data_IF_505066933154
#
_entry.id   IF_505066933154
#
_cell.length_a   1.000
_cell.length_b   1.000
_cell.length_c   1.000
_cell.angle_alpha   90.00
_cell.angle_beta   90.00
_cell.angle_gamma   90.00
#
_symmetry.space_group_name_H-M   'P 1'
#
loop_
_entity.id
_entity.type
_entity.pdbx_description
1 polymer ?
#
# COMPACT_ATOMS: atom_id res chain seq x y z
N UNK A 1 -1.06 12.32 -16.86
CA UNK A 1 0.09 11.14 -16.68
C UNK A 1 -0.05 10.06 -15.76
N UNK A 2 -0.60 10.44 -14.50
CA UNK A 2 -0.90 9.40 -13.64
C UNK A 2 -2.08 8.62 -13.61
N UNK A 3 -3.66 8.86 -14.32
CA UNK A 3 -4.21 8.07 -14.85
C UNK A 3 -3.49 6.95 -16.37
N UNK A 4 -2.61 7.44 -16.91
CA UNK A 4 -2.10 6.46 -17.78
C UNK A 4 -0.98 5.67 -17.63
N UNK A 5 -0.40 6.26 -16.74
CA UNK A 5 0.74 5.21 -16.09
C UNK A 5 -0.01 4.02 -15.62
N UNK A 6 -1.65 4.55 -14.55
CA UNK A 6 -2.18 3.36 -14.17
C UNK A 6 -3.06 2.75 -15.34
N UNK A 7 -3.85 3.11 -16.47
CA UNK A 7 -4.73 2.21 -17.12
C UNK A 7 -3.53 1.39 -18.08
N UNK A 8 -2.37 1.89 -18.20
CA UNK A 8 -1.25 0.77 -18.92
C UNK A 8 -1.22 -0.26 -18.12
N UNK A 9 -0.47 -0.29 -16.30
CA UNK A 9 -0.50 -1.66 -15.59
C UNK A 9 -1.78 -1.94 -15.50
N UNK A 10 -3.26 -1.74 -15.63
CA UNK A 10 -4.30 -2.01 -15.71
C UNK A 10 -4.37 -3.22 -16.74
N UNK A 11 -3.62 -2.66 -17.94
CA UNK A 11 -3.52 -3.52 -19.63
C UNK A 11 -3.17 -4.56 -19.33
N UNK A 12 -1.61 -4.11 -18.60
CA UNK A 12 -0.58 -5.32 -18.62
C UNK A 12 -1.38 -6.34 -17.49
N UNK A 13 -1.73 -6.27 -16.18
CA UNK A 13 -2.11 -7.27 -15.96
C UNK A 13 -3.88 -7.62 -16.04
N UNK A 14 -4.13 -7.18 -16.99
CA UNK A 14 -5.56 -8.25 -17.51
C UNK A 14 -5.81 -9.01 -17.25
N UNK A 15 -4.52 -10.43 -17.48
CA UNK A 15 -4.99 -11.59 -17.19
C UNK A 15 -4.97 -12.11 -15.86
N UNK A 16 -4.55 -11.06 -15.15
CA UNK A 16 -4.96 -11.63 -13.18
C UNK A 16 -6.17 -10.65 -12.69
N UNK A 17 -6.95 -10.42 -13.71
CA UNK A 17 -8.09 -10.46 -13.02
C UNK A 17 -8.77 -10.88 -12.74
N UNK A 18 -8.97 -12.10 -13.16
CA UNK A 18 -9.57 -13.31 -12.65
C UNK A 18 -9.18 -13.89 -11.68
N UNK A 19 -7.94 -13.37 -10.88
CA UNK A 19 -7.86 -14.12 -9.80
C UNK A 19 -7.72 -12.84 -8.45
N UNK A 20 -8.73 -11.98 -8.99
CA UNK A 20 -9.33 -10.75 -8.03
C UNK A 20 -10.09 -11.34 -7.38
N UNK A 21 -10.24 -10.91 -5.75
CA UNK A 21 -11.43 -11.55 -5.03
C UNK A 21 -13.18 -11.10 -5.67
N UNK A 22 -12.99 -9.80 -5.92
CA UNK A 22 -14.10 -9.77 -6.69
C UNK A 22 -15.03 -10.11 -7.69
N UNK A 23 -14.15 -10.98 -8.94
CA UNK A 23 -14.40 -11.88 -9.57
C UNK A 23 -14.43 -13.70 -9.29
N UNK A 24 -13.55 -13.73 -8.07
CA UNK A 24 -13.35 -15.17 -7.41
C UNK A 24 -14.45 -15.62 -6.63
N UNK A 25 -14.74 -14.62 -5.44
CA UNK A 25 -15.57 -15.08 -4.39
C UNK A 25 -16.92 -13.82 -4.21
N UNK A 26 -16.82 -12.65 -4.82
CA UNK A 26 -18.25 -11.88 -5.07
C UNK A 26 -19.19 -12.36 -5.88
N UNK A 27 -20.46 -11.89 -5.77
CA UNK A 27 -21.40 -12.35 -6.28
C UNK A 27 -21.87 -11.30 -7.52
N UNK A 28 -21.91 -10.95 -8.40
CA UNK A 28 -22.69 -9.70 -9.39
C UNK A 28 -24.10 -9.18 -8.84
N UNK A 29 -23.62 -8.17 -8.06
CA UNK A 29 -24.88 -7.03 -7.34
C UNK A 29 -25.11 -5.83 -7.48
N UNK A 30 -25.93 -5.19 -6.77
CA UNK A 30 -25.81 -3.93 -7.40
C UNK A 30 -24.25 -2.80 -6.90
N UNK A 31 -23.81 -3.58 -5.89
CA UNK A 31 -22.63 -2.71 -5.50
C UNK A 31 -21.70 -2.57 -6.44
N UNK A 32 -21.34 -3.90 -6.76
CA UNK A 32 -19.96 -4.18 -7.52
C UNK A 32 -20.34 -3.51 -8.97
N UNK A 33 -21.55 -3.58 -9.54
CA UNK A 33 -22.60 -2.53 -10.74
C UNK A 33 -21.87 -1.23 -10.72
N UNK A 34 -22.39 -0.59 -9.58
CA UNK A 34 -22.60 1.00 -9.22
C UNK A 34 -21.09 1.32 -9.44
N UNK A 35 -20.52 0.52 -8.62
CA UNK A 35 -18.72 1.23 -8.16
C UNK A 35 -17.83 1.08 -9.47
N UNK A 36 -18.66 0.21 -10.53
CA UNK A 36 -18.08 -0.08 -11.55
C UNK A 36 -18.15 1.21 -12.66
N UNK A 37 -19.09 1.02 -12.85
CA UNK A 37 -19.75 2.58 -14.09
C UNK A 37 -20.16 3.25 -13.35
N UNK A 38 -20.59 4.37 -12.08
CA UNK A 38 -21.07 5.31 -11.62
C UNK A 38 -19.37 5.58 -10.77
N UNK A 39 -18.96 4.49 -9.93
CA UNK A 39 -18.34 5.63 -8.82
C UNK A 39 -16.81 5.71 -9.77
N UNK A 40 -16.47 4.48 -9.93
CA UNK A 40 -14.25 4.83 -10.67
C UNK A 40 -14.64 5.57 -11.67
N UNK A 41 -15.43 5.96 -12.58
CA UNK A 41 -14.88 7.24 -13.55
C UNK A 41 -15.52 8.85 -13.32
N UNK A 42 -16.72 8.93 -12.24
CA UNK A 42 -16.69 10.11 -11.86
C UNK A 42 -15.61 10.19 -10.51
N UNK A 43 -15.33 9.57 -9.74
CA UNK A 43 -14.34 9.99 -8.61
C UNK A 43 -12.93 9.96 -9.06
N UNK A 44 -12.05 9.20 -10.19
CA UNK A 44 -10.80 9.08 -10.35
C UNK A 44 -10.65 10.32 -11.72
N UNK A 45 -11.84 10.89 -12.03
CA UNK A 45 -12.11 12.26 -13.29
C UNK A 45 -11.92 13.46 -12.17
N UNK A 46 -12.38 13.45 -10.90
CA UNK A 46 -12.58 14.62 -10.06
C UNK A 46 -11.72 15.87 -10.08
N UNK A 47 -10.24 15.19 -9.79
CA UNK A 47 -8.83 15.96 -9.84
C UNK A 47 -8.89 16.54 -11.08
N UNK A 48 -9.05 15.68 -12.29
CA UNK A 48 -8.70 16.47 -13.81
C UNK A 48 -10.11 18.01 -14.07
N UNK A 49 -10.92 16.87 -13.85
CA UNK A 49 -11.78 18.41 -13.84
C UNK A 49 -12.07 19.83 -13.44
N UNK A 50 -11.38 19.50 -11.54
CA UNK A 50 -11.30 20.54 -10.89
C UNK A 50 -9.69 21.04 -11.82
N UNK A 51 -8.73 20.81 -12.05
CA UNK A 51 -7.68 21.48 -12.68
C UNK A 51 -7.73 22.33 -14.25
N UNK A 52 -9.10 21.37 -14.59
CA UNK A 52 -9.54 22.17 -15.78
C UNK A 52 -10.74 23.66 -15.88
N UNK A 53 -11.53 22.60 -14.67
CA UNK A 53 -12.74 24.13 -14.43
C UNK A 53 -11.38 26.00 -13.50
N UNK A 54 -10.73 25.75 -13.23
CA UNK A 54 -10.18 26.79 -12.17
C UNK A 54 -8.94 27.56 -13.08
N UNK A 55 -8.28 29.02 -12.64
CA UNK A 55 -7.55 29.75 -13.05
C UNK A 55 -6.32 29.09 -12.77
N UNK A 56 -5.26 29.00 -13.70
CA UNK A 56 -3.84 28.51 -13.78
C UNK A 56 -2.66 29.14 -12.44
N UNK A 57 -3.32 30.59 -12.47
CA UNK A 57 -3.03 31.09 -11.05
C UNK A 57 -3.35 30.38 -9.99
N UNK A 58 -4.29 29.65 -9.72
CA UNK A 58 -5.07 29.94 -7.97
C UNK A 58 -3.80 27.98 -7.57
N UNK A 59 -3.68 27.53 -8.69
CA UNK A 59 -2.48 26.24 -8.23
C UNK A 59 -1.15 26.65 -8.41
N UNK A 60 -0.67 27.33 -9.25
CA UNK A 60 0.67 27.62 -9.20
C UNK A 60 1.81 27.66 -7.62
N UNK A 61 2.55 26.31 -7.79
CA UNK A 61 2.88 25.72 -6.28
C UNK A 61 4.35 26.03 -7.26
N UNK A 62 5.60 26.33 -6.14
CA UNK A 62 6.77 26.16 -6.70
C UNK A 62 6.93 24.81 -7.31
N UNK A 63 7.71 25.32 -8.52
CA UNK A 63 8.03 24.38 -9.16
C UNK A 63 8.97 23.45 -9.17
N UNK A 64 9.95 23.42 -7.90
CA UNK A 64 10.69 22.74 -7.71
C UNK A 64 10.86 21.56 -6.76
N UNK A 65 9.21 22.26 -6.06
CA UNK A 65 8.94 20.79 -5.07
C UNK A 65 7.62 19.89 -6.14
N UNK A 66 7.46 20.73 -6.96
CA UNK A 66 5.83 19.83 -7.97
C UNK A 66 7.51 18.61 -8.63
N UNK A 67 8.35 19.30 -8.99
CA UNK A 67 9.27 18.36 -9.76
C UNK A 67 10.13 17.03 -9.00
N UNK A 68 10.00 17.73 -7.52
CA UNK A 68 10.71 16.73 -6.53
C UNK A 68 9.58 15.35 -6.73
N UNK A 69 8.18 16.00 -5.95
CA UNK A 69 6.62 15.04 -6.10
C UNK A 69 6.53 14.27 -7.64
N UNK A 70 6.64 14.78 -8.79
CA UNK A 70 6.85 13.87 -9.58
C UNK A 70 7.83 13.21 -9.86
N UNK A 71 9.37 12.62 -9.62
CA UNK A 71 10.59 11.76 -9.36
C UNK A 71 10.09 10.60 -7.99
N UNK A 72 9.37 11.66 -7.31
CA UNK A 72 9.25 10.77 -6.33
C UNK A 72 8.03 9.55 -6.39
N UNK A 73 6.56 10.23 -7.21
CA UNK A 73 5.85 9.43 -7.74
C UNK A 73 5.96 8.05 -9.01
N UNK A 74 6.96 8.77 -9.89
CA UNK A 74 7.36 7.59 -10.50
C UNK A 74 8.57 6.58 -10.21
N UNK A 75 9.11 7.14 -8.81
CA UNK A 75 9.41 5.71 -8.04
C UNK A 75 8.68 4.79 -7.31
N UNK A 76 7.71 5.55 -6.46
CA UNK A 76 6.60 4.53 -6.12
C UNK A 76 5.96 3.88 -6.28
N UNK A 77 6.01 4.43 -8.22
CA UNK A 77 5.34 3.20 -9.11
C UNK A 77 5.86 2.56 -9.67
N UNK A 78 7.69 2.59 -9.62
CA UNK A 78 8.25 2.05 -9.78
C UNK A 78 8.23 0.07 -8.53
N UNK A 79 8.27 1.04 -7.60
CA UNK A 79 8.43 -0.48 -6.49
C UNK A 79 7.15 -0.91 -6.51
N UNK A 80 5.80 -0.18 -6.91
CA UNK A 80 4.44 -0.92 -7.01
C UNK A 80 4.27 -1.38 -7.63
N UNK A 81 4.99 -1.27 -8.82
CA UNK A 81 4.50 -2.40 -9.92
C UNK A 81 5.58 -3.73 -10.03
N UNK A 82 6.54 -3.50 -9.59
CA UNK A 82 7.88 -4.67 -9.23
C UNK A 82 7.00 -5.31 -8.44
N UNK A 83 7.04 -4.87 -6.98
CA UNK A 83 5.82 -5.33 -6.10
C UNK A 83 4.78 -6.29 -6.29
N UNK A 84 3.77 -5.81 -7.26
CA UNK A 84 2.89 -6.59 -7.31
C UNK A 84 3.08 -7.57 -8.44
N UNK A 85 4.11 -7.18 -9.19
CA UNK A 85 4.88 -8.23 -10.49
C UNK A 85 4.99 -9.36 -9.43
N UNK A 86 5.97 -9.33 -8.60
CA UNK A 86 7.07 -10.20 -7.96
C UNK A 86 5.94 -11.17 -7.50
N UNK A 87 4.74 -10.70 -6.26
CA UNK A 87 3.42 -11.44 -5.88
C UNK A 87 2.89 -12.36 -7.22
N UNK A 88 2.17 -11.71 -8.32
CA UNK A 88 1.70 -12.19 -9.18
C UNK A 88 2.29 -13.77 -9.70
N UNK A 89 3.94 -12.93 -10.24
CA UNK A 89 4.75 -14.09 -10.95
C UNK A 89 4.99 -15.33 -9.82
N UNK A 90 5.29 -15.28 -8.59
CA UNK A 90 5.27 -16.20 -7.48
C UNK A 90 3.75 -17.00 -7.69
N UNK A 91 2.92 -16.56 -7.71
CA UNK A 91 1.74 -17.35 -7.51
C UNK A 91 1.47 -18.03 -8.72
N UNK A 92 2.15 -18.02 -10.08
CA UNK A 92 1.43 -18.29 -11.45
C UNK A 92 2.26 -19.56 -11.65
N UNK A 93 3.70 -19.18 -10.90
CA UNK A 93 5.22 -20.16 -11.05
C UNK A 93 4.31 -21.44 -10.21
N UNK A 94 3.83 -21.33 -9.01
CA UNK A 94 3.21 -22.27 -8.03
C UNK A 94 2.45 -23.04 -8.71
N UNK A 95 1.50 -22.42 -9.08
CA UNK A 95 0.58 -22.76 -10.38
C UNK A 95 0.78 -23.90 -11.56
N UNK A 96 2.16 -23.54 -11.83
CA UNK A 96 2.57 -23.70 -13.50
C UNK A 96 1.84 -23.09 -14.33
N UNK A 97 1.45 -21.70 -14.29
CA UNK A 97 0.88 -21.13 -15.59
C UNK A 97 1.44 -20.36 -15.88
N UNK A 98 2.91 -20.33 -15.61
CA UNK A 98 3.50 -19.08 -15.67
C UNK A 98 3.49 -18.58 -17.21
N UNK A 99 2.69 -17.48 -17.80
CA UNK A 99 3.14 -16.95 -19.21
C UNK A 99 3.35 -15.70 -19.43
N UNK A 100 4.56 -15.04 -19.72
CA UNK A 100 5.14 -14.02 -19.81
C UNK A 100 4.67 -13.43 -21.00
N UNK A 101 3.93 -12.43 -20.77
CA UNK A 101 2.91 -11.39 -22.03
C UNK A 101 4.10 -10.53 -22.58
N UNK A 102 4.47 -10.18 -23.76
CA UNK A 102 4.97 -8.90 -24.31
C UNK A 102 3.77 -7.52 -24.41
N UNK A 103 3.86 -6.96 -23.03
CA UNK A 103 3.28 -5.73 -23.01
C UNK A 103 4.25 -5.08 -22.80
N UNK A 104 4.35 -3.73 -23.15
CA UNK A 104 4.91 -2.30 -23.10
C UNK A 104 4.66 -1.97 -22.05
N UNK A 105 5.59 -0.98 -20.97
CA UNK A 105 6.91 -1.43 -20.58
C UNK A 105 6.57 -2.55 -19.50
N UNK A 106 8.00 -3.46 -19.29
CA UNK A 106 8.21 -4.76 -18.10
C UNK A 106 9.42 -3.97 -17.45
N UNK A 107 8.89 -4.15 -16.61
CA UNK A 107 10.08 -3.23 -15.63
C UNK A 107 10.71 -4.37 -15.44
N UNK A 108 12.63 -4.20 -14.86
CA UNK A 108 13.15 -5.48 -14.55
C UNK A 108 12.38 -5.73 -12.94
N UNK A 109 13.19 -6.81 -12.58
CA UNK A 109 12.99 -7.58 -11.69
C UNK A 109 11.44 -7.82 -10.73
N UNK A 110 10.66 -8.13 -11.70
CA UNK A 110 8.95 -8.52 -11.46
C UNK A 110 8.82 -9.88 -11.35
N UNK A 111 10.67 -10.79 -11.77
CA UNK A 111 9.72 -12.94 -11.65
C UNK A 111 10.90 -12.46 -10.38
N UNK A 112 10.63 -13.26 -9.29
CA UNK A 112 11.83 -13.54 -8.98
C UNK A 112 12.26 -15.14 -8.84
N UNK A 113 13.48 -15.34 -9.13
CA UNK A 113 13.98 -16.86 -9.11
C UNK A 113 14.16 -17.49 -8.11
N UNK A 114 13.87 -18.45 -7.46
CA UNK A 114 14.33 -18.94 -6.12
C UNK A 114 13.81 -17.93 -5.20
N UNK A 115 12.76 -18.23 -4.54
CA UNK A 115 11.77 -16.71 -3.79
C UNK A 115 12.04 -18.15 -2.62
N UNK A 116 12.39 -17.22 -1.47
CA UNK A 116 12.41 -17.21 0.06
C UNK A 116 10.98 -17.49 0.46
N UNK A 117 10.52 -18.92 0.56
CA UNK A 117 9.09 -18.93 1.25
C UNK A 117 9.04 -19.14 2.34
N UNK A 118 7.88 -19.07 3.19
CA UNK A 118 7.51 -19.17 5.01
C UNK A 118 6.10 -20.48 4.12
N UNK A 119 6.46 -21.51 4.72
CA UNK A 119 5.12 -22.42 4.78
C UNK A 119 4.43 -21.98 5.72
N UNK A 120 3.00 -22.10 5.63
CA UNK A 120 2.28 -21.78 6.67
C UNK A 120 1.37 -23.39 6.84
N UNK A 121 0.97 -23.73 7.87
CA UNK A 121 -0.09 -24.99 8.56
C UNK A 121 -0.85 -25.38 7.81
N UNK A 122 -1.06 -24.36 6.94
CA UNK A 122 -2.70 -25.31 5.54
C UNK A 122 -2.00 -25.60 4.49
N UNK A 123 -0.24 -25.65 4.46
CA UNK A 123 0.62 -26.27 3.05
C UNK A 123 0.26 -25.06 1.93
N UNK A 124 0.03 -23.40 2.41
CA UNK A 124 0.29 -22.67 1.53
C UNK A 124 1.48 -21.80 1.87
N UNK A 125 2.13 -21.79 0.54
CA UNK A 125 3.57 -21.10 1.28
C UNK A 125 3.45 -19.15 0.62
N UNK A 126 3.91 -18.51 1.76
CA UNK A 126 3.79 -17.29 2.04
C UNK A 126 5.16 -16.81 1.35
N UNK A 127 5.15 -15.32 0.61
CA UNK A 127 6.49 -15.19 -0.09
C UNK A 127 6.99 -14.33 1.05
N UNK A 128 8.27 -14.39 0.72
CA UNK A 128 9.14 -13.76 2.39
C UNK A 128 9.95 -12.78 1.90
N UNK A 129 10.47 -12.70 0.33
CA UNK A 129 11.54 -12.43 -0.21
C UNK A 129 11.50 -10.92 -0.90
N UNK A 130 11.88 -10.44 -1.83
CA UNK A 130 11.91 -9.40 -2.60
C UNK A 130 11.83 -8.10 -1.61
N UNK A 131 10.66 -7.18 -2.20
CA UNK A 131 10.63 -5.53 -1.96
C UNK A 131 9.50 -6.41 -0.61
N UNK A 132 8.84 -7.44 -0.75
CA UNK A 132 7.84 -7.72 0.70
C UNK A 132 8.78 -7.88 1.74
N UNK A 133 9.88 -8.83 1.47
CA UNK A 133 11.21 -9.27 2.44
C UNK A 133 11.64 -7.85 3.34
N UNK A 134 11.61 -6.78 2.80
CA UNK A 134 12.38 -5.66 2.52
C UNK A 134 11.35 -4.92 3.53
N UNK A 135 10.37 -5.02 3.41
CA UNK A 135 8.93 -3.91 4.39
C UNK A 135 9.03 -4.71 5.16
N UNK A 136 9.02 -6.33 5.86
CA UNK A 136 8.92 -7.33 6.83
C UNK A 136 10.28 -6.75 7.69
N UNK A 137 11.61 -6.69 7.19
CA UNK A 137 12.76 -6.91 7.44
C UNK A 137 12.21 -5.41 8.10
N UNK A 138 12.13 -4.11 7.64
CA UNK A 138 12.20 -2.74 8.15
C UNK A 138 11.12 -2.42 9.53
N UNK A 139 9.47 -3.43 9.24
CA UNK A 139 8.53 -3.12 10.13
C UNK A 139 8.93 -3.31 11.03
N UNK A 140 9.65 -4.99 11.45
CA UNK A 140 10.40 -5.68 12.47
C UNK A 140 11.20 -5.16 12.96
N UNK A 141 12.48 -4.40 12.29
CA UNK A 141 13.78 -3.63 12.70
C UNK A 141 13.18 -2.24 13.39
N UNK A 142 12.31 -1.60 12.93
CA UNK A 142 11.69 -0.51 13.48
C UNK A 142 10.87 -1.08 14.99
N UNK A 143 10.24 -1.99 14.86
CA UNK A 143 8.97 -2.39 16.17
C UNK A 143 10.09 -2.83 17.38
N UNK A 144 11.57 -3.53 16.75
CA UNK A 144 12.02 -4.03 17.52
C UNK A 144 12.92 -2.79 18.26
N UNK A 145 13.32 -1.84 17.64
CA UNK A 145 13.90 -0.58 17.78
C UNK A 145 13.04 -0.06 18.71
N UNK A 146 11.78 0.71 18.62
CA UNK A 146 11.12 1.01 19.34
C UNK A 146 10.63 0.06 20.80
N UNK A 147 10.47 -1.05 20.98
CA UNK A 147 10.11 -2.02 22.04
C UNK A 147 11.39 -1.47 22.97
N UNK A 148 12.79 -1.59 22.47
CA UNK A 148 13.75 -1.60 22.62
C UNK A 148 14.12 0.00 23.91
N UNK A 149 13.63 0.82 23.29
CA UNK A 149 13.84 2.34 23.95
C UNK A 149 12.64 2.34 24.74
N UNK A 150 11.30 1.65 24.44
CA UNK A 150 10.24 1.71 25.62
C UNK A 150 11.01 0.91 26.92
N UNK A 151 11.91 -0.24 26.84
CA UNK A 151 12.27 -0.50 27.84
C UNK A 151 12.99 0.08 28.37
N UNK A 152 13.88 0.71 27.80
CA UNK A 152 15.07 1.54 28.40
C UNK A 152 14.55 2.76 29.04
N UNK A 153 13.06 3.21 28.45
CA UNK A 153 12.80 4.94 29.66
C UNK A 153 12.00 4.23 30.48
N UNK A 154 11.40 2.95 30.60
CA UNK A 154 10.37 2.27 31.56
C UNK A 154 11.53 1.95 32.73
N UNK A 155 12.58 1.15 32.29
CA UNK A 155 13.59 0.95 33.84
C UNK A 155 13.91 2.53 33.83
N UNK A 156 14.51 3.74 33.25
CA UNK A 156 14.75 5.13 33.99
C UNK A 156 13.87 6.03 34.65
N UNK A 157 12.79 5.92 34.06
CA UNK A 157 11.51 6.91 34.42
C UNK A 157 10.47 5.99 35.29
N UNK A 158 10.69 4.94 35.13
CA UNK A 158 9.55 3.99 36.34
C UNK A 158 8.03 4.26 36.18
N UNK A 159 7.62 5.25 37.66
CA UNK A 159 5.98 5.35 37.56
C UNK A 159 5.73 6.75 36.89
N UNK A 160 6.78 7.50 36.68
CA UNK A 160 6.25 8.61 35.89
C UNK A 160 6.12 7.73 34.25
N UNK A 161 6.54 7.14 33.94
CA UNK A 161 6.75 6.46 32.61
C UNK A 161 5.16 5.99 32.68
N UNK A 162 4.44 5.19 33.56
CA UNK A 162 3.55 4.87 33.65
C UNK A 162 2.06 6.00 33.76
N UNK A 163 2.31 6.96 34.38
CA UNK A 163 1.59 7.63 33.89
C UNK A 163 1.66 8.44 32.30
N UNK A 164 2.85 7.92 31.71
CA UNK A 164 2.86 8.74 30.20
C UNK A 164 2.21 7.67 29.41
N UNK A 165 2.19 6.61 29.81
CA UNK A 165 1.67 5.41 28.98
C UNK A 165 0.44 5.90 28.79
N UNK A 166 -0.34 6.01 29.97
CA UNK A 166 -1.63 6.28 30.61
C UNK A 166 -1.92 7.62 29.52
N UNK A 167 -1.25 8.76 29.35
CA UNK A 167 -1.62 9.98 28.60
C UNK A 167 -1.84 9.80 26.70
N UNK A 168 -0.63 8.59 26.24
CA UNK A 168 -0.21 8.20 25.03
C UNK A 168 -0.05 6.96 24.84
N UNK A 169 -1.68 6.57 24.83
CA UNK A 169 -1.60 5.06 24.24
C UNK A 169 -1.41 4.06 22.90
N UNK A 170 -1.12 5.24 22.71
CA UNK A 170 -0.69 4.72 20.79
C UNK A 170 1.01 5.23 20.63
N UNK A 171 1.27 3.85 20.05
CA UNK A 171 2.82 3.83 20.01
C UNK A 171 3.49 4.35 18.51
N UNK A 172 2.44 4.26 17.31
CA UNK A 172 3.17 4.46 16.16
C UNK A 172 2.52 5.27 15.02
N UNK A 173 1.27 5.25 15.34
CA UNK A 173 -0.29 5.46 14.65
C UNK A 173 -1.14 6.58 15.83
N UNK A 174 -1.09 7.90 15.74
CA UNK A 174 -2.29 8.53 17.13
C UNK A 174 -3.33 8.30 15.89
N UNK A 175 -4.57 7.79 16.25
CA UNK A 175 -5.85 7.60 15.75
C UNK A 175 -6.44 8.50 16.66
N UNK A 176 -7.12 9.80 16.04
CA UNK A 176 -8.00 10.89 16.88
C UNK A 176 -8.96 10.83 17.29
N UNK A 177 -9.09 9.83 18.41
CA UNK A 177 -9.95 9.73 19.55
C UNK A 177 -10.11 10.80 20.07
N UNK A 178 -10.48 11.81 19.64
CA UNK A 178 -11.22 13.40 20.49
C UNK A 178 -13.20 12.55 20.49
N UNK A 179 -13.15 12.20 21.29
CA UNK A 179 -14.15 11.90 22.31
C UNK A 179 -13.73 11.84 23.83
N UNK A 180 -13.55 12.83 24.88
CA UNK A 180 -13.94 12.68 26.15
C UNK A 180 -14.36 13.92 26.56
N UNK A 181 -15.31 14.03 27.28
CA UNK A 181 -15.66 15.00 28.09
C UNK A 181 -16.00 14.32 29.81
N UNK A 182 -15.18 14.51 30.57
CA UNK A 182 -14.89 14.40 32.18
C UNK A 182 -16.34 14.38 32.71
N UNK A 183 -16.02 13.61 33.59
CA UNK A 183 -16.76 13.62 35.29
C UNK A 183 -16.52 12.61 36.08
N UNK A 184 -15.86 12.64 36.92
CA UNK A 184 -15.55 11.67 38.09
C UNK A 184 -16.89 11.71 38.72
N UNK A 185 -16.98 10.12 39.47
CA UNK A 185 -18.23 9.93 40.36
C UNK A 185 -18.56 8.42 40.68
N UNK A 186 -17.45 8.36 41.37
CA UNK A 186 -17.63 7.22 42.73
C UNK A 186 -16.07 6.91 43.46
#
# INVERSE_FOLDING_TARGET
>A
MAHFLYANACAKSKHLITTTWDMYQEKMGFMLTFWNMADVPFSYCHCTLYLANQDPAKYAWNKYALTAFFFLYLFVYWVWDTSNGQKDSFRTMERGTFVKRRTFPQLPWQELYNPKTIMADNGDAILADGWYGLALFFTVMIARRAMRDITKCRQKYGDAWRQYEKQVPYLFIPVNSKLCPLSDGL
#
